data_IF_494999256674
#
_entry.id   IF_494999256674
#
_cell.length_a   1.000
_cell.length_b   1.000
_cell.length_c   1.000
_cell.angle_alpha   90.00
_cell.angle_beta   90.00
_cell.angle_gamma   90.00
#
_symmetry.space_group_name_H-M   'P 1'
#
loop_
_entity.id
_entity.type
_entity.pdbx_description
1 polymer ?
#
# COMPACT_ATOMS: atom_id res chain seq x y z
N UNK A 1 -4.47 22.82 -2.72
CA UNK A 1 -3.25 22.38 -2.99
C UNK A 1 -3.94 22.30 -4.57
N UNK A 2 -3.54 22.94 -5.78
CA UNK A 2 -3.62 22.46 -7.52
C UNK A 2 -2.67 21.66 -7.69
N UNK A 3 -3.08 20.12 -8.17
CA UNK A 3 -1.93 19.31 -8.64
C UNK A 3 -1.15 19.71 -9.69
N UNK A 4 -1.61 20.41 -10.25
CA UNK A 4 -0.33 21.50 -11.19
C UNK A 4 0.57 21.98 -10.12
N UNK A 5 0.57 22.52 -9.05
CA UNK A 5 1.65 23.17 -8.84
C UNK A 5 2.71 22.38 -7.60
N UNK A 6 2.29 20.83 -7.51
CA UNK A 6 3.06 19.93 -6.68
C UNK A 6 4.27 19.80 -7.74
N UNK A 7 5.86 20.35 -7.07
CA UNK A 7 6.99 19.63 -7.66
C UNK A 7 7.71 19.06 -6.43
N UNK A 8 8.40 18.08 -7.21
CA UNK A 8 9.21 17.01 -6.20
C UNK A 8 10.52 17.40 -6.20
N UNK A 9 11.27 18.18 -5.64
CA UNK A 9 12.83 18.67 -5.33
C UNK A 9 13.64 17.41 -5.33
N UNK A 10 13.29 16.31 -4.64
CA UNK A 10 13.52 14.71 -4.53
C UNK A 10 14.57 14.53 -6.16
N UNK A 11 14.40 15.16 -7.60
CA UNK A 11 14.20 14.59 -9.06
C UNK A 11 15.41 15.45 -9.03
N UNK A 12 15.72 16.68 -8.52
CA UNK A 12 16.55 17.71 -9.04
C UNK A 12 18.20 17.07 -9.45
N UNK A 13 18.98 17.59 -10.45
CA UNK A 13 20.18 17.24 -10.97
C UNK A 13 20.86 17.27 -9.91
N UNK A 14 21.06 17.69 -8.91
CA UNK A 14 22.07 18.01 -8.37
C UNK A 14 21.74 16.87 -7.37
N UNK A 15 20.69 16.77 -6.28
CA UNK A 15 20.32 15.62 -5.99
C UNK A 15 20.49 14.12 -6.36
N UNK A 16 20.35 13.72 -7.77
CA UNK A 16 20.77 12.89 -8.86
C UNK A 16 22.21 12.48 -8.84
N UNK A 17 22.94 13.40 -8.75
CA UNK A 17 23.94 13.48 -9.13
C UNK A 17 24.73 13.34 -7.90
N UNK A 18 24.09 13.92 -7.07
CA UNK A 18 25.19 13.77 -5.57
C UNK A 18 24.51 12.33 -4.89
N UNK A 19 23.77 11.95 -5.02
CA UNK A 19 23.18 10.16 -4.94
C UNK A 19 24.13 9.01 -5.66
N UNK A 20 24.13 9.47 -7.23
CA UNK A 20 24.55 8.35 -7.99
C UNK A 20 26.50 8.38 -7.48
N UNK A 21 27.03 9.98 -7.76
CA UNK A 21 28.05 9.92 -7.82
C UNK A 21 28.73 9.11 -6.14
N UNK A 22 28.10 9.22 -4.84
CA UNK A 22 28.60 8.62 -4.13
C UNK A 22 28.55 7.20 -4.38
N UNK A 23 27.46 6.19 -4.46
CA UNK A 23 27.24 5.09 -4.94
C UNK A 23 28.56 4.54 -5.53
N UNK A 24 29.05 5.40 -7.17
CA UNK A 24 29.88 5.19 -7.70
C UNK A 24 31.53 5.47 -6.78
N UNK A 25 30.98 6.21 -6.09
CA UNK A 25 32.78 6.41 -5.61
C UNK A 25 32.53 5.33 -4.47
N UNK A 26 32.19 5.07 -3.79
CA UNK A 26 31.73 3.95 -3.07
C UNK A 26 32.09 2.48 -3.78
N UNK A 27 31.56 1.95 -4.33
CA UNK A 27 31.92 0.89 -5.18
C UNK A 27 33.47 1.11 -5.94
N UNK A 28 33.80 2.05 -6.68
CA UNK A 28 35.63 2.63 -6.57
C UNK A 28 36.43 2.35 -5.89
N UNK A 29 36.27 2.99 -5.06
CA UNK A 29 36.74 2.83 -3.27
C UNK A 29 37.38 1.30 -2.92
N UNK A 30 35.94 0.49 -2.76
CA UNK A 30 36.06 -0.68 -2.66
C UNK A 30 37.35 -1.86 -3.75
N UNK A 31 36.84 -1.40 -5.18
CA UNK A 31 37.11 -2.49 -5.70
C UNK A 31 39.04 -1.56 -6.13
N UNK A 32 39.12 -0.20 -5.49
CA UNK A 32 40.92 0.35 -5.65
C UNK A 32 41.24 -0.40 -4.11
N UNK A 33 40.82 -0.85 -3.42
CA UNK A 33 41.35 -1.22 -2.26
C UNK A 33 41.73 -2.67 -2.53
N UNK A 34 41.26 -3.38 -2.77
CA UNK A 34 41.12 -4.93 -2.90
C UNK A 34 42.07 -5.58 -4.24
N UNK A 35 41.13 -4.93 -5.27
CA UNK A 35 41.23 -5.84 -6.38
C UNK A 35 41.16 -5.28 -7.46
N UNK A 36 41.75 -4.10 -7.74
CA UNK A 36 41.87 -3.27 -8.85
C UNK A 36 42.94 -3.41 -9.70
N UNK A 37 43.11 -4.69 -10.20
CA UNK A 37 43.65 -4.95 -11.28
C UNK A 37 43.76 -4.60 -12.57
N UNK A 38 44.78 -3.93 -13.61
CA UNK A 38 44.90 -2.92 -14.77
C UNK A 38 44.81 -4.12 -15.91
N UNK A 39 44.35 -5.27 -15.90
CA UNK A 39 45.09 -6.16 -16.72
C UNK A 39 43.83 -5.80 -18.32
N UNK A 40 43.62 -5.98 -19.68
CA UNK A 40 43.35 -6.09 -20.64
C UNK A 40 41.66 -6.14 -20.46
N UNK A 41 41.23 -7.47 -19.69
CA UNK A 41 40.39 -8.22 -19.48
C UNK A 41 39.68 -7.55 -18.21
N UNK A 42 40.54 -6.85 -17.30
CA UNK A 42 39.81 -6.06 -16.11
C UNK A 42 39.21 -4.63 -17.48
N UNK A 43 39.86 -4.28 -18.00
CA UNK A 43 39.41 -3.10 -18.46
C UNK A 43 38.02 -3.24 -19.75
N UNK A 44 38.10 -4.60 -20.19
CA UNK A 44 36.78 -4.66 -20.84
C UNK A 44 35.29 -5.15 -19.94
N UNK A 45 35.48 -5.56 -18.59
CA UNK A 45 35.10 -5.75 -17.37
C UNK A 45 34.55 -4.52 -17.53
N UNK A 46 35.44 -3.81 -16.98
CA UNK A 46 35.18 -2.29 -16.42
C UNK A 46 33.98 -1.75 -17.58
N UNK A 47 34.42 -1.97 -18.78
CA UNK A 47 33.49 -1.28 -19.91
C UNK A 47 32.24 -1.72 -20.13
N UNK A 48 32.13 -3.01 -19.97
CA UNK A 48 30.78 -3.97 -20.01
C UNK A 48 29.55 -3.84 -18.47
N UNK A 49 30.51 -3.76 -17.41
CA UNK A 49 29.93 -3.30 -16.08
C UNK A 49 29.12 -1.86 -16.20
N UNK A 50 30.03 -0.84 -16.95
CA UNK A 50 30.07 0.70 -17.20
C UNK A 50 27.95 0.69 -18.11
N UNK A 51 28.20 -0.32 -19.26
CA UNK A 51 27.29 -0.22 -20.18
C UNK A 51 25.84 -1.05 -19.42
N UNK A 52 26.11 -1.71 -18.86
CA UNK A 52 25.36 -2.47 -17.89
C UNK A 52 24.59 -1.63 -16.82
N UNK A 53 25.46 -0.77 -16.35
CA UNK A 53 24.78 0.27 -15.19
C UNK A 53 24.01 1.27 -15.81
N UNK A 54 24.28 1.76 -16.68
CA UNK A 54 24.05 2.94 -17.95
C UNK A 54 22.69 2.24 -18.14
N UNK A 55 22.49 1.03 -18.88
CA UNK A 55 21.52 0.93 -19.08
C UNK A 55 20.07 0.61 -17.86
N UNK A 56 20.79 0.22 -17.03
CA UNK A 56 19.74 -0.29 -15.31
C UNK A 56 19.30 0.70 -15.14
N UNK A 57 20.16 2.37 -14.86
CA UNK A 57 19.47 3.42 -14.76
C UNK A 57 18.72 4.20 -15.45
N UNK A 58 19.05 3.96 -16.85
CA UNK A 58 17.97 4.35 -18.02
C UNK A 58 16.69 3.92 -17.54
N UNK A 59 16.34 2.40 -17.08
CA UNK A 59 15.92 1.89 -17.63
C UNK A 59 14.55 2.05 -16.05
N UNK A 60 15.50 2.62 -14.62
CA UNK A 60 14.89 2.86 -13.64
C UNK A 60 14.04 4.65 -13.92
N UNK A 61 14.59 5.42 -15.12
CA UNK A 61 14.27 6.63 -14.61
C UNK A 61 12.95 6.26 -15.66
N UNK A 62 12.82 5.53 -16.83
CA UNK A 62 11.81 5.31 -17.72
C UNK A 62 10.62 4.74 -17.03
N UNK A 63 10.49 3.93 -16.09
CA UNK A 63 9.77 3.72 -15.47
C UNK A 63 9.07 4.59 -14.34
N UNK A 64 10.13 5.43 -13.72
CA UNK A 64 9.50 6.28 -13.34
C UNK A 64 8.90 7.70 -13.77
N UNK A 65 9.34 7.49 -15.05
CA UNK A 65 8.31 9.07 -16.09
C UNK A 65 7.37 8.03 -16.49
N UNK A 66 7.07 6.84 -16.28
CA UNK A 66 5.87 6.02 -16.79
C UNK A 66 5.01 6.27 -15.69
N UNK A 67 5.23 5.93 -15.02
CA UNK A 67 4.42 6.14 -13.13
C UNK A 67 3.70 7.43 -12.85
N UNK A 68 4.90 8.58 -13.29
CA UNK A 68 5.02 9.64 -12.79
C UNK A 68 3.93 10.51 -13.71
N UNK A 69 3.77 9.78 -14.93
CA UNK A 69 2.70 9.94 -15.72
C UNK A 69 1.28 9.85 -15.28
N UNK A 70 1.58 8.42 -15.56
CA UNK A 70 -0.10 7.56 -14.94
C UNK A 70 -0.79 8.05 -13.66
N UNK A 71 0.36 8.57 -12.34
CA UNK A 71 -0.24 8.91 -11.42
C UNK A 71 -0.91 10.73 -11.62
N UNK A 72 -0.41 11.26 -12.15
CA UNK A 72 -1.06 12.14 -12.51
C UNK A 72 -2.22 12.25 -13.29
N UNK A 73 -2.15 11.13 -14.26
CA UNK A 73 -3.93 10.80 -15.04
C UNK A 73 -4.73 10.21 -14.25
N UNK A 74 -4.31 9.64 -13.36
CA UNK A 74 -5.28 8.68 -11.93
C UNK A 74 -5.53 9.73 -11.11
N UNK A 75 -4.87 11.04 -10.64
CA UNK A 75 -5.09 11.69 -9.61
C UNK A 75 -6.21 12.62 -10.27
N UNK A 76 -6.24 12.65 -11.47
CA UNK A 76 -7.33 13.59 -12.28
C UNK A 76 -8.68 12.77 -12.76
N UNK A 77 -8.44 11.26 -12.95
CA UNK A 77 -9.34 10.36 -13.40
C UNK A 77 -10.29 10.24 -12.01
N UNK A 78 -9.68 9.72 -11.06
CA UNK A 78 -10.11 9.66 -9.91
C UNK A 78 -10.68 10.75 -8.84
N UNK A 79 -10.80 11.56 -9.14
CA UNK A 79 -10.93 12.71 -8.04
C UNK A 79 -12.24 12.59 -8.19
N UNK A 80 -12.90 12.94 -6.12
CA UNK A 80 -14.30 12.75 -5.77
C UNK A 80 -14.55 11.36 -5.63
N UNK A 81 -13.71 9.97 -6.79
CA UNK A 81 -13.91 8.70 -5.26
C UNK A 81 -13.19 9.11 -4.58
N UNK A 82 -13.52 8.16 -3.34
CA UNK A 82 -12.84 7.69 -2.07
C UNK A 82 -12.15 6.18 -2.05
N UNK A 83 -10.89 6.42 -2.11
CA UNK A 83 -10.42 4.77 -1.85
C UNK A 83 -10.04 4.69 -0.40
N UNK A 84 -10.67 3.58 0.12
CA UNK A 84 -10.39 3.63 1.71
C UNK A 84 -9.70 2.19 1.93
N UNK A 85 -8.67 2.39 2.64
CA UNK A 85 -7.69 0.86 3.15
C UNK A 85 -8.54 -0.12 4.43
N UNK A 86 -8.76 -1.15 4.00
CA UNK A 86 -9.32 -1.62 4.93
C UNK A 86 -8.83 -3.52 4.90
N UNK A 87 -7.97 -3.36 4.79
CA UNK A 87 -6.72 -5.02 4.32
C UNK A 87 -6.15 -5.04 5.34
N UNK A 88 -5.89 -5.80 5.28
CA UNK A 88 -3.98 -6.76 6.39
C UNK A 88 -3.71 -5.93 6.89
N UNK A 89 -3.00 -5.12 6.08
CA UNK A 89 -1.81 -4.20 6.03
C UNK A 89 -1.27 -2.52 5.17
N UNK A 90 -0.75 -2.01 4.87
CA UNK A 90 -0.50 -0.76 4.44
C UNK A 90 -0.44 -1.36 2.56
N UNK A 91 -0.88 -2.05 2.16
CA UNK A 91 -0.36 -2.41 0.60
C UNK A 91 -1.70 -1.52 -0.37
N UNK A 92 -3.03 -1.28 0.40
CA UNK A 92 -3.68 -0.93 -0.03
C UNK A 92 -3.61 0.54 -0.41
N UNK A 93 -3.00 0.99 0.60
CA UNK A 93 -2.57 2.66 0.91
C UNK A 93 -1.11 2.76 0.13
N UNK A 94 -0.34 2.37 0.13
CA UNK A 94 1.04 2.31 -0.59
C UNK A 94 0.76 2.38 -2.09
N UNK A 95 0.48 1.35 -2.57
CA UNK A 95 0.32 0.72 -3.54
C UNK A 95 -0.25 1.91 -4.56
N UNK A 96 -2.33 2.10 -4.28
CA UNK A 96 -3.09 2.89 -4.57
C UNK A 96 -2.19 4.71 -4.56
N UNK A 97 -1.44 4.81 -3.96
CA UNK A 97 -1.31 5.91 -3.44
C UNK A 97 0.37 6.53 -4.56
N UNK A 98 0.53 5.43 -4.45
CA UNK A 98 2.12 5.28 -5.70
C UNK A 98 1.61 5.58 -6.76
N UNK A 99 0.50 4.70 -7.21
CA UNK A 99 -0.01 4.83 -8.66
C UNK A 99 -0.93 6.14 -8.63
N UNK A 100 -1.15 7.00 -7.74
CA UNK A 100 -2.06 8.25 -8.23
C UNK A 100 -3.89 7.49 -7.97
N UNK A 101 -4.24 6.80 -7.87
CA UNK A 101 -5.50 6.41 -7.48
C UNK A 101 -6.19 6.30 -6.32
N UNK A 102 -5.22 6.80 -5.52
CA UNK A 102 -5.33 7.48 -4.23
C UNK A 102 -4.60 9.14 -3.70
N UNK A 103 -5.25 10.49 -3.43
CA UNK A 103 -4.14 11.06 -2.71
C UNK A 103 -3.35 10.59 -1.87
N UNK A 104 -2.10 11.35 -1.98
CA UNK A 104 -1.33 11.27 -1.00
C UNK A 104 -1.33 12.47 0.24
N UNK A 105 -0.51 12.46 1.62
CA UNK A 105 -0.71 13.36 2.77
C UNK A 105 -0.38 14.75 2.10
N UNK A 106 0.58 14.59 1.39
CA UNK A 106 1.07 16.25 0.99
C UNK A 106 -0.51 17.16 0.41
N UNK A 107 -1.10 16.15 -0.56
CA UNK A 107 -2.55 16.56 -0.79
C UNK A 107 -3.60 16.56 -0.42
N UNK A 108 -3.14 16.55 0.86
CA UNK A 108 -4.55 16.49 2.18
C UNK A 108 -5.38 15.36 2.64
N UNK A 109 -4.53 13.97 1.98
CA UNK A 109 -5.44 12.35 2.47
C UNK A 109 -4.83 12.20 3.64
N UNK A 110 -6.22 11.69 4.57
CA UNK A 110 -6.28 11.71 5.72
C UNK A 110 -6.16 10.37 5.80
N UNK A 111 -5.42 9.73 6.88
CA UNK A 111 -5.15 8.74 7.45
C UNK A 111 -6.06 7.63 7.83
N UNK A 112 -6.71 6.63 7.57
CA UNK A 112 -7.88 6.32 8.01
C UNK A 112 -7.28 4.90 9.67
N UNK A 113 -8.14 4.09 10.02
CA UNK A 113 -7.55 3.38 11.24
C UNK A 113 -6.66 1.97 10.63
N UNK A 114 -6.85 1.85 9.43
CA UNK A 114 -5.97 0.48 8.35
C UNK A 114 -5.13 0.85 7.97
N UNK A 115 -4.83 2.15 7.96
CA UNK A 115 -3.84 3.15 7.58
C UNK A 115 -2.20 2.74 8.50
N UNK A 116 -1.18 2.47 8.07
CA UNK A 116 -0.17 2.83 8.87
C UNK A 116 -0.61 1.60 9.95
N UNK A 117 -1.18 0.50 9.85
CA UNK A 117 -1.51 -0.29 10.96
C UNK A 117 -1.25 -1.83 10.46
N UNK A 118 -1.42 -3.01 10.63
CA UNK A 118 -1.71 -4.13 10.80
C UNK A 118 -2.40 -4.77 11.16
N UNK A 119 -3.69 -5.44 10.26
CA UNK A 119 -4.53 -6.22 11.25
C UNK A 119 -4.83 -7.39 10.52
N UNK A 120 -5.46 -8.71 10.97
CA UNK A 120 -5.72 -9.91 10.29
C UNK A 120 -7.33 -9.58 9.64
N UNK A 121 -7.67 -10.31 8.88
CA UNK A 121 -8.69 -10.00 7.72
C UNK A 121 -10.29 -10.15 8.74
N UNK A 122 -9.55 -11.24 9.71
CA UNK A 122 -11.03 -11.97 11.11
C UNK A 122 -10.73 -10.67 11.70
N UNK A 123 -9.98 -10.16 12.39
CA UNK A 123 -9.93 -9.36 13.20
C UNK A 123 -10.41 -7.33 12.14
N UNK A 124 -10.35 -7.25 11.22
CA UNK A 124 -11.04 -6.29 10.59
C UNK A 124 -12.65 -6.31 10.58
N UNK A 125 -12.92 -7.84 10.17
CA UNK A 125 -14.46 -7.76 10.12
C UNK A 125 -15.08 -7.88 11.86
N UNK A 126 -14.67 -8.38 12.39
CA UNK A 126 -15.03 -8.11 14.10
C UNK A 126 -14.48 -6.87 14.13
N UNK A 127 -13.92 -5.73 14.06
CA UNK A 127 -14.39 -4.24 14.21
C UNK A 127 -15.15 -3.72 13.71
N UNK A 128 -15.71 -3.93 12.34
CA UNK A 128 -16.84 -3.37 11.18
C UNK A 128 -17.82 -3.98 12.17
N UNK A 129 -18.11 -4.90 12.40
CA UNK A 129 -19.45 -5.73 13.57
C UNK A 129 -19.55 -4.68 14.61
N UNK A 130 -18.36 -4.50 15.19
CA UNK A 130 -18.52 -4.47 16.67
C UNK A 130 -17.92 -2.83 16.91
N UNK A 131 -18.42 -2.21 16.11
CA UNK A 131 -18.21 -0.21 15.88
C UNK A 131 -16.77 -0.15 16.70
N UNK A 132 -15.34 -1.04 15.90
CA UNK A 132 -14.16 -0.49 16.94
C UNK A 132 -14.44 -0.64 18.28
N UNK A 133 -15.56 -1.79 18.85
CA UNK A 133 -15.28 -1.65 20.57
C UNK A 133 -14.04 -2.59 21.15
N UNK A 134 -13.00 -2.29 22.02
CA UNK A 134 -12.03 -3.00 22.30
C UNK A 134 -10.90 -2.46 21.80
N UNK A 135 -10.88 -1.66 20.51
CA UNK A 135 -9.54 -1.34 19.82
C UNK A 135 -8.99 -0.57 20.16
N UNK A 136 -9.21 0.42 21.34
CA UNK A 136 -8.28 1.22 21.50
C UNK A 136 -8.58 1.41 23.51
N UNK A 137 -8.79 0.28 23.50
CA UNK A 137 -9.19 -0.22 25.01
C UNK A 137 -7.86 -0.31 25.74
N UNK A 138 -7.14 0.37 27.03
CA UNK A 138 -6.11 0.67 27.50
C UNK A 138 -5.53 -0.51 28.31
N UNK A 139 -6.51 -1.51 28.44
CA UNK A 139 -6.42 -2.70 29.09
C UNK A 139 -5.74 -3.57 28.45
N UNK A 140 -6.20 -3.58 26.89
CA UNK A 140 -5.44 -4.31 25.87
C UNK A 140 -4.37 -4.19 25.06
N UNK A 141 -3.65 -2.34 25.19
CA UNK A 141 -2.56 -2.01 24.53
C UNK A 141 -1.61 -2.69 25.11
N UNK A 142 -0.34 -2.60 24.43
CA UNK A 142 0.64 -3.15 25.13
C UNK A 142 2.17 -2.25 24.05
N UNK A 143 2.89 -2.18 24.55
CA UNK A 143 4.08 -1.94 24.55
C UNK A 143 5.18 -2.48 23.79
N UNK A 144 5.49 -3.01 22.55
CA UNK A 144 6.32 -4.28 22.61
C UNK A 144 7.97 -3.83 22.46
N UNK A 145 8.61 -3.50 22.74
CA UNK A 145 10.55 -3.31 22.91
C UNK A 145 11.04 -3.81 22.26
N UNK A 146 10.31 -5.45 21.50
CA UNK A 146 11.54 -6.04 20.14
C UNK A 146 10.96 -5.23 19.10
N UNK A 147 9.47 -5.23 18.60
CA UNK A 147 9.49 -4.33 17.67
C UNK A 147 9.01 -2.58 17.53
N UNK A 148 9.64 -2.36 18.67
CA UNK A 148 9.56 -0.63 18.69
C UNK A 148 8.35 -0.03 18.31
N UNK A 149 7.04 -0.61 18.54
CA UNK A 149 5.74 -0.22 18.71
C UNK A 149 4.16 -0.60 19.70
N UNK A 150 3.37 0.05 19.61
CA UNK A 150 2.03 -0.68 20.44
C UNK A 150 1.32 -1.45 19.90
N UNK A 151 0.69 -2.52 20.39
CA UNK A 151 0.25 -3.75 19.85
C UNK A 151 -0.81 -3.49 20.56
N UNK A 152 -2.02 -4.18 19.89
CA UNK A 152 -3.18 -5.16 21.00
C UNK A 152 -3.28 -6.24 20.51
N UNK A 153 -3.04 -6.87 21.60
CA UNK A 153 -2.60 -8.40 21.37
C UNK A 153 -4.18 -9.26 21.55
N UNK A 154 -5.10 -8.89 22.21
CA UNK A 154 -6.17 -9.60 22.15
C UNK A 154 -7.11 -9.43 20.57
N UNK A 155 -7.07 -8.18 19.97
CA UNK A 155 -7.10 -8.41 18.83
C UNK A 155 -6.20 -8.59 17.38
N UNK A 156 -5.14 -8.99 18.02
CA UNK A 156 -3.39 -9.17 17.26
C UNK A 156 -3.44 -7.87 16.42
N UNK A 157 -3.62 -6.65 16.65
CA UNK A 157 -3.71 -5.47 15.80
C UNK A 157 -1.79 -4.93 16.60
N UNK A 158 -1.03 -4.49 15.16
CA UNK A 158 -0.20 -3.65 15.35
C UNK A 158 -0.35 -2.34 14.69
N UNK A 159 0.19 -1.44 15.64
CA UNK A 159 0.62 -0.54 15.10
C UNK A 159 1.48 0.29 14.84
N UNK A 160 2.37 -0.10 13.96
CA UNK A 160 3.54 -0.83 13.21
C UNK A 160 4.27 0.59 12.68
N UNK A 161 3.55 1.70 12.23
CA UNK A 161 4.51 3.32 12.21
C UNK A 161 4.69 4.01 13.56
N UNK A 162 3.57 3.63 14.53
CA UNK A 162 3.80 4.56 15.64
C UNK A 162 5.00 3.94 16.47
N UNK A 163 5.69 4.02 15.71
CA UNK A 163 7.47 3.81 16.42
C UNK A 163 7.98 4.63 17.96
N UNK A 164 8.26 3.68 19.02
CA UNK A 164 8.64 4.18 19.95
C UNK A 164 7.66 4.33 21.12
N UNK A 165 8.73 4.06 22.45
CA UNK A 165 7.74 4.00 24.10
C UNK A 165 6.95 5.12 24.07
N UNK A 166 7.25 6.57 23.07
CA UNK A 166 6.55 7.80 23.54
C UNK A 166 4.99 7.55 22.90
N UNK A 167 4.57 6.53 22.20
CA UNK A 167 3.27 6.52 22.11
C UNK A 167 2.29 5.40 23.09
N UNK A 168 2.97 5.04 24.27
CA UNK A 168 2.82 4.17 25.44
C UNK A 168 2.78 5.42 26.27
N UNK A 169 3.17 6.38 26.20
CA UNK A 169 3.38 7.26 27.79
C UNK A 169 1.86 7.57 27.88
N UNK A 170 1.84 7.83 29.06
CA UNK A 170 0.55 8.41 29.91
C UNK A 170 -0.82 7.63 29.73
N UNK A 171 -0.58 6.44 30.25
CA UNK A 171 -1.31 5.22 29.67
C UNK A 171 -2.38 5.65 28.00
N UNK A 172 -1.32 5.30 27.52
CA UNK A 172 -1.11 5.13 25.77
C UNK A 172 -1.80 6.56 25.45
N UNK A 173 -1.99 7.57 26.05
CA UNK A 173 -2.94 8.67 24.98
C UNK A 173 -2.17 8.95 24.22
N UNK A 174 -1.27 9.41 23.16
CA UNK A 174 -0.64 9.93 21.95
C UNK A 174 -1.04 8.52 21.28
N UNK A 175 -1.09 7.37 21.20
CA UNK A 175 -1.83 6.56 20.63
C UNK A 175 -3.07 6.66 20.44
N UNK A 176 -4.02 6.71 21.41
CA UNK A 176 -5.43 6.87 21.43
C UNK A 176 -5.70 7.88 20.27
N UNK A 177 -5.47 8.91 20.90
CA UNK A 177 -5.57 10.66 20.13
C UNK A 177 -5.34 10.91 18.74
N UNK A 178 -4.66 9.56 18.43
CA UNK A 178 -3.98 9.69 16.73
C UNK A 178 -5.14 8.56 16.10
N UNK A 179 -5.18 7.50 17.21
CA UNK A 179 -6.79 6.69 16.34
C UNK A 179 -7.92 6.73 16.28
N UNK A 180 -8.47 7.62 17.66
CA UNK A 180 -9.81 8.42 17.47
C UNK A 180 -9.90 9.21 16.65
N UNK A 181 -9.06 10.35 16.17
CA UNK A 181 -9.51 10.78 15.02
C UNK A 181 -9.43 10.42 13.88
N UNK A 182 -8.54 9.55 13.54
CA UNK A 182 -8.36 8.21 12.31
C UNK A 182 -9.93 7.46 12.10
N UNK A 183 -10.17 6.98 13.47
CA UNK A 183 -11.58 6.87 13.68
C UNK A 183 -12.98 7.36 13.39
N UNK A 184 -12.99 8.43 13.52
CA UNK A 184 -13.82 9.77 13.43
C UNK A 184 -13.56 9.82 12.07
N UNK A 185 -12.31 9.99 11.21
CA UNK A 185 -12.43 9.97 9.67
C UNK A 185 -13.02 9.16 9.19
N UNK A 186 -12.77 8.07 9.50
CA UNK A 186 -13.15 6.52 8.60
C UNK A 186 -14.77 6.64 8.52
N UNK A 187 -15.66 7.24 9.58
CA UNK A 187 -16.76 7.11 9.55
C UNK A 187 -17.40 8.06 9.11
N UNK A 188 -17.18 9.03 9.28
CA UNK A 188 -17.23 9.98 8.30
C UNK A 188 -17.27 10.30 6.36
N UNK A 189 -16.36 8.97 6.12
CA UNK A 189 -15.92 8.87 5.04
C UNK A 189 -17.29 7.53 4.23
N UNK A 190 -17.22 6.58 5.47
CA UNK A 190 -17.72 5.61 5.14
C UNK A 190 -19.86 6.16 5.04
N UNK A 191 -20.29 6.87 6.15
CA UNK A 191 -21.06 7.74 6.07
C UNK A 191 -21.60 8.17 4.69
N UNK A 192 -20.65 9.47 4.97
CA UNK A 192 -20.99 9.93 2.95
C UNK A 192 -21.36 9.32 2.10
N UNK A 193 -22.16 10.22 1.34
CA UNK A 193 -22.57 9.63 -0.40
C UNK A 193 -22.19 9.94 -1.07
N UNK A 194 -20.28 9.30 -1.12
CA UNK A 194 -19.42 9.44 -2.20
C UNK A 194 -19.27 8.13 -2.87
N UNK A 195 -18.72 7.91 -3.87
CA UNK A 195 -18.27 6.82 -4.78
C UNK A 195 -17.47 6.67 -3.95
N UNK A 196 -17.60 4.96 -3.33
CA UNK A 196 -15.98 4.67 -2.36
C UNK A 196 -15.79 3.26 -2.56
N UNK A 197 -14.49 3.41 -2.56
CA UNK A 197 -13.96 1.85 -2.97
C UNK A 197 -13.21 1.60 -1.88
N UNK A 198 -13.62 0.42 -1.35
CA UNK A 198 -13.03 -0.22 -0.01
C UNK A 198 -11.98 -0.86 -0.79
N UNK A 199 -11.14 -1.31 -0.25
CA UNK A 199 -9.46 -1.84 -0.55
C UNK A 199 -9.12 -2.74 0.68
N UNK A 200 -9.14 -3.87 0.35
CA UNK A 200 -9.30 -5.15 1.55
C UNK A 200 -7.54 -6.11 0.93
N UNK A 201 -6.64 -5.79 1.32
CA UNK A 201 -5.29 -6.62 1.02
C UNK A 201 -5.46 -7.46 2.08
N UNK A 202 -5.52 -9.00 1.31
CA UNK A 202 -4.73 -10.14 2.20
C UNK A 202 -3.80 -10.57 1.87
N UNK A 203 -2.67 -10.54 2.74
CA UNK A 203 -0.82 -11.36 2.67
C UNK A 203 -0.93 -12.36 3.04
N UNK A 204 -1.71 -13.18 2.82
CA UNK A 204 -1.74 -14.70 2.99
C UNK A 204 -3.10 -15.54 3.00
N UNK A 205 -3.80 -15.64 2.01
CA UNK A 205 -4.98 -16.51 1.95
C UNK A 205 -4.68 -17.52 2.12
N UNK A 206 -6.12 -18.29 2.63
CA UNK A 206 -6.31 -19.37 2.53
C UNK A 206 -7.85 -20.08 2.57
N UNK A 207 -8.34 -21.20 2.37
CA UNK A 207 -9.44 -21.86 1.82
C UNK A 207 -10.95 -21.05 2.57
N UNK A 208 -10.40 -20.40 3.64
CA UNK A 208 -11.48 -19.49 4.73
C UNK A 208 -11.82 -17.99 4.33
N UNK A 209 -10.29 -17.76 3.28
CA UNK A 209 -10.24 -16.34 3.10
C UNK A 209 -11.46 -15.69 2.69
N UNK A 210 -12.11 -16.47 1.67
CA UNK A 210 -13.51 -15.88 0.34
C UNK A 210 -14.51 -16.32 2.37
N UNK A 211 -14.86 -16.58 3.06
CA UNK A 211 -15.64 -16.25 4.54
C UNK A 211 -15.55 -15.08 5.32
N UNK A 212 -13.87 -14.89 5.18
CA UNK A 212 -13.79 -13.95 6.18
C UNK A 212 -14.10 -12.06 4.97
N UNK A 213 -13.87 -12.38 3.99
CA UNK A 213 -14.45 -11.36 2.72
C UNK A 213 -15.77 -11.03 2.99
N UNK A 214 -16.99 -12.06 2.91
CA UNK A 214 -18.06 -12.68 2.91
C UNK A 214 -18.40 -11.63 4.02
N UNK A 215 -18.04 -11.99 5.10
CA UNK A 215 -18.40 -11.90 6.55
C UNK A 215 -18.15 -10.09 6.97
N UNK A 216 -16.95 -9.74 6.66
CA UNK A 216 -16.70 -8.23 6.31
C UNK A 216 -17.82 -7.38 5.65
N UNK A 217 -18.09 -7.89 4.01
CA UNK A 217 -18.69 -7.38 3.16
C UNK A 217 -20.47 -6.97 4.06
N UNK A 218 -20.48 -8.11 4.42
CA UNK A 218 -22.31 -8.20 5.73
C UNK A 218 -21.80 -7.52 6.60
N UNK A 219 -20.52 -7.20 7.38
CA UNK A 219 -20.79 -6.01 8.62
C UNK A 219 -20.92 -4.93 7.75
N UNK A 220 -20.09 -4.22 7.02
CA UNK A 220 -20.50 -3.36 5.98
C UNK A 220 -22.15 -2.90 5.80
N UNK A 221 -22.72 -3.89 5.11
CA UNK A 221 -23.71 -3.69 4.41
C UNK A 221 -24.70 -3.39 5.99
N UNK A 222 -24.49 -3.75 6.86
CA UNK A 222 -25.82 -3.66 7.94
C UNK A 222 -25.58 -2.61 8.96
N UNK A 223 -24.80 -1.72 8.63
CA UNK A 223 -24.21 -0.53 9.11
C UNK A 223 -24.32 0.27 8.40
N UNK A 224 -24.01 0.95 6.83
CA UNK A 224 -24.23 1.57 6.20
C UNK A 224 -24.30 1.29 4.90
N UNK A 225 -25.16 2.54 4.06
CA UNK A 225 -25.36 2.11 2.84
C UNK A 225 -24.35 1.66 2.30
N UNK A 226 -24.71 0.56 0.77
CA UNK A 226 -23.41 0.22 -0.21
C UNK A 226 -23.60 0.46 -1.44
N UNK A 227 -24.89 1.65 -1.68
CA UNK A 227 -25.37 1.79 -2.88
C UNK A 227 -24.46 2.44 -3.98
N UNK A 228 -23.37 3.46 -3.51
CA UNK A 228 -22.51 4.09 -4.34
C UNK A 228 -20.94 3.37 -3.34
N UNK A 229 -20.61 2.45 -2.80
CA UNK A 229 -19.76 1.38 -2.58
C UNK A 229 -19.56 0.29 -3.09
N UNK A 230 -17.91 0.03 -3.57
CA UNK A 230 -17.42 -1.84 -3.56
C UNK A 230 -16.61 -2.24 -2.84
N UNK A 231 -16.01 -3.21 -2.53
CA UNK A 231 -15.14 -3.83 -2.14
C UNK A 231 -14.43 -4.31 -3.06
N UNK A 232 -13.36 -4.15 -3.04
CA UNK A 232 -12.03 -4.60 -3.86
C UNK A 232 -11.41 -5.79 -3.12
N UNK A 233 -11.56 -7.28 -2.71
CA UNK A 233 -10.20 -7.70 -2.43
C UNK A 233 -9.45 -8.51 -3.00
N UNK A 234 -7.94 -8.10 -2.62
CA UNK A 234 -6.95 -8.42 -3.35
C UNK A 234 -6.09 -9.61 -2.36
N UNK A 235 -6.12 -10.99 -2.68
CA UNK A 235 -5.59 -12.03 -2.62
C UNK A 235 -4.28 -12.64 -2.86
N UNK A 236 -3.14 -12.55 -2.05
CA UNK A 236 -1.61 -12.62 -2.31
C UNK A 236 -1.66 -13.74 -1.87
N UNK A 237 -1.38 -14.56 -2.81
CA UNK A 237 -0.48 -15.65 -2.65
C UNK A 237 0.93 -15.56 -2.39
N UNK A 238 1.38 -16.49 -2.12
CA UNK A 238 3.23 -16.78 -2.26
C UNK A 238 3.39 -17.13 -3.29
N UNK A 239 4.54 -16.67 -3.72
CA UNK A 239 5.25 -17.43 -5.12
C UNK A 239 5.09 -18.82 -5.39
N UNK A 240 4.64 -19.06 -6.54
CA UNK A 240 4.33 -20.64 -6.66
C UNK A 240 3.29 -20.98 -6.54
N UNK A 241 2.60 -20.64 -4.86
CA UNK A 241 1.95 -21.78 -4.62
C UNK A 241 0.78 -21.98 -5.26
N UNK A 242 -0.62 -22.97 -5.24
CA UNK A 242 -1.25 -22.97 -5.58
C UNK A 242 -2.64 -22.20 -4.76
N UNK A 243 -3.36 -21.56 -5.57
CA UNK A 243 -4.39 -20.88 -5.21
C UNK A 243 -5.53 -21.38 -5.12
N UNK A 244 -5.77 -21.39 -3.76
CA UNK A 244 -7.18 -22.53 -2.70
C UNK A 244 -8.64 -21.78 -3.33
N UNK A 245 -9.16 -23.37 -3.75
CA UNK A 245 -10.92 -22.16 -4.26
C UNK A 245 -11.25 -22.32 -2.40
N UNK A 246 -11.34 -20.56 -2.79
CA UNK A 246 -12.55 -19.95 -1.37
C UNK A 246 -13.31 -19.54 -1.87
N UNK A 247 -14.63 -19.94 -0.41
CA UNK A 247 -15.86 -19.13 -0.77
C UNK A 247 -16.19 -17.86 -1.83
N UNK A 248 -17.15 -17.50 -2.59
CA UNK A 248 -16.95 -16.61 -3.21
C UNK A 248 -18.45 -15.57 -2.35
N UNK A 249 -18.22 -14.57 -3.05
CA UNK A 249 -19.27 -13.35 -2.32
C UNK A 249 -20.01 -13.16 -3.56
N UNK A 250 -21.37 -13.60 -3.37
CA UNK A 250 -22.44 -13.33 -4.61
C UNK A 250 -23.11 -11.79 -4.09
N UNK A 251 -22.29 -11.07 -5.00
CA UNK A 251 -22.40 -9.65 -4.63
C UNK A 251 -21.91 -8.49 -5.62
N UNK A 252 -22.62 -8.04 -6.69
CA UNK A 252 -21.93 -7.30 -7.63
C UNK A 252 -20.94 -6.40 -7.57
N UNK A 253 -21.00 -5.91 -6.28
CA UNK A 253 -20.45 -4.84 -5.92
C UNK A 253 -19.07 -5.23 -4.79
N UNK A 254 -18.82 -6.29 -4.90
CA UNK A 254 -17.14 -7.27 -4.60
C UNK A 254 -16.54 -7.55 -5.75
N UNK A 255 -15.57 -7.03 -5.93
CA UNK A 255 -14.44 -7.34 -6.76
C UNK A 255 -13.71 -8.51 -6.66
N UNK A 256 -12.78 -9.54 -6.84
CA UNK A 256 -11.77 -10.56 -6.07
C UNK A 256 -10.72 -10.58 -7.10
N UNK A 257 -9.49 -10.19 -6.51
CA UNK A 257 -8.28 -10.31 -7.74
C UNK A 257 -7.57 -11.54 -6.61
N UNK A 258 -7.01 -12.55 -7.16
CA UNK A 258 -6.12 -13.29 -7.03
C UNK A 258 -4.91 -13.53 -7.63
N UNK A 259 -3.64 -13.13 -6.99
CA UNK A 259 -2.12 -13.13 -7.47
C UNK A 259 -1.44 -13.44 -6.64
N UNK A 260 0.01 -13.73 -7.22
CA UNK A 260 0.79 -13.92 -6.45
C UNK A 260 2.06 -13.27 -6.44
N UNK A 261 2.69 -13.16 -5.53
CA UNK A 261 4.14 -12.54 -4.95
C UNK A 261 5.01 -13.13 -6.46
N UNK A 262 5.73 -11.68 -7.25
CA UNK A 262 6.78 -12.42 -8.25
C UNK A 262 7.82 -13.29 -7.74
N UNK A 263 8.01 -13.45 -6.77
CA UNK A 263 9.43 -13.72 -6.57
C UNK A 263 9.20 -14.68 -4.26
N UNK A 264 9.79 -15.49 -4.32
CA UNK A 264 9.84 -16.04 -3.00
C UNK A 264 9.97 -15.03 -1.86
N UNK A 265 11.01 -14.95 -2.30
CA UNK A 265 11.03 -13.29 -0.45
C UNK A 265 10.90 -12.07 -1.35
N UNK A 266 9.95 -12.17 -1.84
CA UNK A 266 9.75 -10.46 -2.21
C UNK A 266 8.92 -9.89 -1.00
N UNK A 267 9.65 -8.63 -1.15
CA UNK A 267 8.59 -7.77 0.26
C UNK A 267 8.00 -6.63 -0.49
N UNK A 268 6.84 -6.69 -1.24
CA UNK A 268 6.13 -5.05 -1.80
C UNK A 268 6.44 -3.60 -1.37
N UNK A 269 7.10 -3.66 -0.36
CA UNK A 269 7.16 -1.85 0.03
C UNK A 269 8.90 -1.38 0.22
N UNK A 270 9.71 -2.65 -0.41
CA UNK A 270 11.02 -2.39 -0.01
C UNK A 270 11.59 -2.02 -1.53
N UNK A 271 12.36 -0.77 -1.59
CA UNK A 271 12.48 -0.80 -3.38
C UNK A 271 13.45 -1.66 -3.91
N UNK A 272 13.90 -2.35 -3.66
CA UNK A 272 14.51 -3.95 -4.23
C UNK A 272 13.85 -4.58 -4.88
N UNK A 273 12.54 -4.71 -4.68
CA UNK A 273 11.35 -5.02 -5.01
C UNK A 273 10.64 -4.39 -5.79
N UNK A 274 9.58 -3.26 -5.34
CA UNK A 274 8.75 -2.53 -6.30
C UNK A 274 9.29 -1.61 -7.18
N UNK A 275 10.19 -1.48 -7.01
CA UNK A 275 11.08 -0.36 -8.29
C UNK A 275 11.58 -1.42 -9.55
N UNK A 276 11.67 -2.86 -9.46
CA UNK A 276 11.67 -3.84 -10.65
C UNK A 276 10.89 -3.91 -11.60
N UNK A 277 11.35 -4.32 -12.50
CA UNK A 277 10.76 -4.89 -13.43
C UNK A 277 9.18 -5.57 -13.36
N UNK A 278 9.57 -6.51 -12.58
CA UNK A 278 8.47 -7.88 -12.12
C UNK A 278 7.60 -6.99 -10.52
N UNK A 279 8.20 -6.31 -9.83
CA UNK A 279 7.36 -5.14 -8.67
C UNK A 279 6.82 -4.79 -9.28
N UNK A 280 6.71 -3.92 -10.52
CA UNK A 280 6.00 -2.83 -11.18
C UNK A 280 4.83 -3.31 -11.92
N UNK A 281 5.03 -4.94 -12.87
CA UNK A 281 4.42 -5.20 -13.59
C UNK A 281 3.38 -6.21 -12.18
N UNK A 282 3.82 -6.53 -11.08
CA UNK A 282 2.72 -6.78 -10.21
C UNK A 282 2.08 -6.08 -9.68
N UNK A 283 2.29 -4.58 -9.49
CA UNK A 283 1.83 -3.53 -8.76
C UNK A 283 0.69 -2.76 -9.95
N UNK A 284 1.16 -3.05 -11.09
CA UNK A 284 0.10 -2.46 -12.26
C UNK A 284 -1.16 -3.17 -12.57
N UNK A 285 -1.34 -4.80 -11.90
CA UNK A 285 -1.90 -5.92 -12.26
C UNK A 285 -3.05 -5.37 -11.01
N UNK A 286 -2.76 -4.65 -10.22
CA UNK A 286 -3.41 -4.46 -8.91
C UNK A 286 -4.06 -3.15 -9.18
N UNK A 287 -3.22 -2.21 -9.43
CA UNK A 287 -3.90 -0.90 -9.63
C UNK A 287 -4.75 -0.97 -10.68
N UNK A 288 -4.36 -2.32 -12.27
CA UNK A 288 -5.16 -1.67 -13.15
C UNK A 288 -7.06 -2.78 -12.48
N UNK A 289 -6.63 -3.40 -11.67
CA UNK A 289 -7.65 -4.27 -11.19
C UNK A 289 -9.07 -3.49 -10.54
N UNK A 290 -8.08 -2.31 -9.73
CA UNK A 290 -8.72 -1.26 -8.66
C UNK A 290 -9.50 -0.76 -9.63
N UNK A 291 -8.69 0.03 -10.75
CA UNK A 291 -9.26 1.17 -11.83
C UNK A 291 -10.99 0.34 -12.43
N UNK A 292 -10.55 -0.95 -12.93
CA UNK A 292 -11.90 -1.33 -13.88
C UNK A 292 -12.87 -1.29 -12.33
N UNK A 293 -12.89 -1.75 -11.62
CA UNK A 293 -13.92 -2.06 -10.03
C UNK A 293 -14.20 -0.83 -10.27
N UNK A 294 -13.44 0.76 -9.91
CA UNK A 294 -14.13 1.80 -9.88
C UNK A 294 -14.81 2.42 -10.55
N UNK A 295 -14.79 1.98 -11.87
CA UNK A 295 -15.18 2.34 -13.31
C UNK A 295 -16.56 1.88 -13.24
N UNK A 296 -17.35 0.88 -12.33
CA UNK A 296 -18.24 0.56 -12.57
C UNK A 296 -19.16 1.63 -11.44
N UNK A 297 -18.86 2.27 -10.14
CA UNK A 297 -19.89 3.34 -9.68
C UNK A 297 -19.41 4.47 -10.25
N UNK A 298 -18.44 5.15 -11.46
CA UNK A 298 -18.48 6.46 -11.58
C UNK A 298 -20.07 5.68 -13.15
N UNK A 299 -19.74 4.63 -13.84
CA UNK A 299 -21.15 4.84 -14.74
C UNK A 299 -22.15 4.65 -14.20
N UNK A 300 -22.22 4.17 -13.12
CA UNK A 300 -23.81 4.57 -12.05
C UNK A 300 -24.12 5.26 -11.76
N UNK A 301 -23.13 6.28 -11.55
CA UNK A 301 -23.32 7.73 -10.86
C UNK A 301 -24.06 8.49 -11.90
N UNK A 302 -22.93 8.03 -13.58
CA UNK A 302 -23.47 9.07 -14.38
C UNK A 302 -24.64 8.73 -14.97
N UNK A 303 -25.33 7.56 -14.80
CA UNK A 303 -26.83 7.09 -14.77
C UNK A 303 -27.88 7.56 -14.27
N UNK A 304 -27.24 7.69 -13.42
CA UNK A 304 -28.17 8.46 -12.29
C UNK A 304 -28.93 9.68 -11.80
N UNK A 305 -28.04 10.78 -12.47
CA UNK A 305 -27.92 11.91 -12.93
C UNK A 305 -28.65 12.52 -14.28
#
# INVERSE_FOLDING_TARGET
>A
MSLIAYKNEAFSEENVSSSLGKALQDLFALTARKSFSVSTEDEATILSARAAASAMVSEYFDRMVVQAAERRRNLETFEGVRFVSIGEDCFSRTVLTQWGVKPFAKLGEKSGPFDLSVHPITTTATLFETDFAGYLDRANLVFNPNYNFCTNPKLKVGFNHEVGPSYAENDFAPLIEIYERRLAHFRALMEADAPTVLVCHVQRPSAGTGTHIARLWQAIRSRWSVDNKILVAIKTWRHGETALPSATVDDPRVAVLDLHYPAEDYVWHLPKYCFTRDGFAFERQVVDFVKQASGRLVARAALAA
#
